data_IF_755163750145
#
_entry.id   IF_755163750145
#
_cell.length_a   1.000
_cell.length_b   1.000
_cell.length_c   1.000
_cell.angle_alpha   90.00
_cell.angle_beta   90.00
_cell.angle_gamma   90.00
#
_symmetry.space_group_name_H-M   'P 1'
#
loop_
_entity.id
_entity.type
_entity.pdbx_description
1 polymer ?
#
# COMPACT_ATOMS: atom_id res chain seq x y z
N UNK A 1 -35.64 25.35 45.58
CA UNK A 1 -34.18 24.85 45.44
C UNK A 1 -33.64 23.36 44.62
N UNK A 2 -34.93 22.19 45.13
CA UNK A 2 -34.94 21.41 44.26
C UNK A 2 -34.60 20.88 42.92
N UNK A 3 -35.85 21.83 41.71
CA UNK A 3 -35.52 22.15 40.31
C UNK A 3 -34.24 23.20 39.62
N UNK A 4 -33.19 23.24 40.47
CA UNK A 4 -31.80 24.02 40.14
C UNK A 4 -30.81 22.30 39.73
N UNK A 5 -30.93 21.75 40.86
CA UNK A 5 -29.58 20.63 41.16
C UNK A 5 -30.16 19.52 39.85
N UNK A 6 -31.71 19.37 39.71
CA UNK A 6 -32.07 18.11 38.41
C UNK A 6 -31.65 19.11 37.18
N UNK A 7 -31.46 20.50 37.08
CA UNK A 7 -31.08 20.76 35.70
C UNK A 7 -29.70 20.65 35.91
N UNK A 8 -28.92 20.71 36.80
CA UNK A 8 -27.58 20.71 37.01
C UNK A 8 -27.38 18.93 36.39
N UNK A 9 -27.62 18.71 37.08
CA UNK A 9 -27.54 16.50 36.99
C UNK A 9 -27.44 16.44 35.54
N UNK A 10 -28.86 17.31 34.67
CA UNK A 10 -28.57 16.68 33.28
C UNK A 10 -28.03 17.18 32.24
N UNK A 11 -27.51 18.26 32.70
CA UNK A 11 -26.31 19.01 31.96
C UNK A 11 -25.04 18.67 32.28
N UNK A 12 -24.79 17.79 33.17
CA UNK A 12 -23.55 17.24 33.46
C UNK A 12 -23.52 15.89 32.73
N UNK A 13 -24.34 14.99 32.74
CA UNK A 13 -24.84 13.46 31.95
C UNK A 13 -25.03 13.61 30.73
N UNK A 14 -25.57 14.58 30.25
CA UNK A 14 -25.56 15.37 28.89
C UNK A 14 -23.95 15.29 27.86
N UNK A 15 -23.34 15.92 28.83
CA UNK A 15 -21.70 16.56 28.59
C UNK A 15 -21.10 15.02 28.91
N UNK A 16 -21.35 14.37 29.46
CA UNK A 16 -20.70 13.02 29.55
C UNK A 16 -21.00 11.99 27.94
N UNK A 17 -22.12 11.95 27.60
CA UNK A 17 -22.18 11.37 26.65
C UNK A 17 -21.77 11.76 25.23
N UNK A 18 -21.45 13.64 25.21
CA UNK A 18 -20.58 14.22 24.31
C UNK A 18 -19.04 13.52 24.51
N UNK A 19 -18.59 13.27 25.59
CA UNK A 19 -17.55 13.03 25.77
C UNK A 19 -16.53 12.37 24.70
N UNK A 20 -17.43 11.00 24.67
CA UNK A 20 -17.10 9.37 23.88
C UNK A 20 -17.83 9.69 22.41
N UNK A 21 -17.90 10.75 22.31
CA UNK A 21 -18.72 10.60 20.29
C UNK A 21 -17.39 10.37 19.65
N UNK A 22 -16.24 10.67 19.68
CA UNK A 22 -15.37 11.12 18.65
C UNK A 22 -14.68 9.74 18.64
N UNK A 23 -14.38 8.85 19.85
CA UNK A 23 -14.15 7.44 19.99
C UNK A 23 -14.59 6.46 19.05
N UNK A 24 -16.05 6.67 19.50
CA UNK A 24 -17.17 6.22 18.61
C UNK A 24 -17.05 6.32 16.78
N UNK A 25 -17.24 7.50 16.24
CA UNK A 25 -16.51 7.79 14.65
C UNK A 25 -15.22 7.07 14.38
N UNK A 26 -14.31 7.37 15.23
CA UNK A 26 -13.27 6.81 15.13
C UNK A 26 -13.19 5.58 14.88
N UNK A 27 -13.58 4.48 15.99
CA UNK A 27 -14.35 2.74 15.73
C UNK A 27 -14.99 2.62 14.55
N UNK A 28 -16.15 3.28 14.68
CA UNK A 28 -16.82 3.03 13.39
C UNK A 28 -16.08 3.38 11.30
N UNK A 29 -15.06 4.27 11.60
CA UNK A 29 -13.86 4.42 10.60
C UNK A 29 -13.13 3.75 10.52
N UNK A 30 -12.70 2.78 11.48
CA UNK A 30 -11.70 1.74 11.40
C UNK A 30 -12.49 0.52 11.03
N UNK A 31 -14.38 0.22 11.87
CA UNK A 31 -14.90 -0.89 11.04
C UNK A 31 -15.17 -0.79 9.65
N UNK A 32 -15.56 0.27 8.97
CA UNK A 32 -15.74 0.40 7.57
C UNK A 32 -14.58 0.57 6.71
N UNK A 33 -13.01 1.00 7.15
CA UNK A 33 -12.12 0.87 6.76
C UNK A 33 -12.02 -1.28 6.60
N UNK A 34 -11.65 -1.97 7.38
CA UNK A 34 -11.75 -3.20 7.48
C UNK A 34 -12.30 -3.93 6.51
N UNK A 35 -13.72 -3.56 6.58
CA UNK A 35 -15.19 -3.64 5.62
C UNK A 35 -14.09 -3.52 4.07
N UNK A 36 -13.92 -2.40 4.05
CA UNK A 36 -13.74 -1.96 2.38
C UNK A 36 -12.14 -2.95 2.07
N UNK A 37 -11.35 -3.34 2.95
CA UNK A 37 -10.07 -4.12 2.70
C UNK A 37 -10.85 -6.10 2.67
N UNK A 38 -11.34 -6.01 2.88
CA UNK A 38 -11.86 -7.28 3.00
C UNK A 38 -12.48 -7.61 1.69
N UNK A 39 -13.00 -7.07 1.39
CA UNK A 39 -13.62 -7.16 -0.01
C UNK A 39 -12.85 -6.72 -1.03
N UNK A 40 -12.03 -5.89 -0.91
CA UNK A 40 -11.21 -5.68 -1.84
C UNK A 40 -9.96 -6.79 -1.87
N UNK A 41 -9.48 -7.81 -0.75
CA UNK A 41 -9.04 -8.86 -0.94
C UNK A 41 -9.95 -10.10 -1.67
N UNK A 42 -11.11 -10.03 -1.38
CA UNK A 42 -11.62 -11.17 -2.00
C UNK A 42 -12.08 -11.03 -3.25
N UNK A 43 -12.32 -9.54 -4.14
CA UNK A 43 -12.62 -9.65 -5.36
C UNK A 43 -10.71 -9.74 -6.06
N UNK A 44 -9.83 -9.70 -5.15
CA UNK A 44 -8.45 -9.64 -6.03
C UNK A 44 -8.49 -11.47 -6.02
N UNK A 45 -9.19 -12.15 -5.12
CA UNK A 45 -8.82 -13.96 -4.79
C UNK A 45 -10.25 -14.75 -5.56
N UNK A 46 -11.36 -13.73 -6.10
CA UNK A 46 -12.55 -14.48 -6.41
C UNK A 46 -12.97 -14.10 -8.17
N UNK A 47 -12.53 -14.26 -8.69
CA UNK A 47 -12.43 -13.63 -10.41
C UNK A 47 -14.46 -13.25 -10.95
N UNK A 48 -15.23 -14.06 -9.74
CA UNK A 48 -16.84 -13.89 -10.23
C UNK A 48 -17.00 -13.14 -9.33
N UNK A 49 -16.99 -12.89 -8.36
CA UNK A 49 -17.67 -12.14 -7.13
C UNK A 49 -18.14 -11.30 -7.44
N UNK A 50 -19.49 -11.09 -8.18
CA UNK A 50 -20.72 -10.44 -7.64
C UNK A 50 -21.25 -9.59 -6.35
N UNK A 51 -20.41 -8.38 -5.75
CA UNK A 51 -20.88 -7.75 -5.06
C UNK A 51 -21.70 -6.25 -5.14
N UNK A 52 -22.85 -6.71 -4.47
CA UNK A 52 -23.73 -6.00 -4.29
C UNK A 52 -23.22 -4.08 -3.47
N UNK A 53 -21.91 -3.95 -3.46
CA UNK A 53 -21.14 -2.77 -2.96
C UNK A 53 -20.05 -2.89 -3.22
N UNK A 54 -19.15 -1.97 -3.60
CA UNK A 54 -17.67 -1.50 -4.43
C UNK A 54 -16.58 -1.23 -2.82
N UNK A 55 -15.08 -1.80 -2.69
CA UNK A 55 -14.39 -1.23 -1.82
C UNK A 55 -14.41 0.52 -1.89
N UNK A 56 -14.56 1.15 -2.77
CA UNK A 56 -14.58 2.35 -2.63
C UNK A 56 -15.03 3.25 -1.85
N UNK A 57 -16.69 2.58 -1.91
CA UNK A 57 -17.96 2.92 -0.77
C UNK A 57 -17.55 3.02 0.64
N UNK A 58 -17.31 1.99 0.75
CA UNK A 58 -16.37 1.74 2.27
C UNK A 58 -15.30 2.40 2.36
N UNK A 59 -14.45 2.99 1.89
CA UNK A 59 -13.47 3.82 2.13
C UNK A 59 -13.50 4.81 2.21
N UNK A 60 -14.74 5.43 1.32
CA UNK A 60 -15.27 6.83 1.60
C UNK A 60 -15.77 7.25 2.61
N UNK A 61 -16.81 6.12 3.82
CA UNK A 61 -17.53 6.21 4.82
C UNK A 61 -16.27 6.20 5.34
N UNK A 62 -15.47 5.38 5.93
CA UNK A 62 -14.25 5.15 6.77
C UNK A 62 -13.61 6.74 6.80
N UNK A 63 -13.54 7.36 5.18
CA UNK A 63 -12.75 8.92 5.36
C UNK A 63 -13.74 9.58 5.91
N UNK A 64 -15.40 9.97 5.57
CA UNK A 64 -15.99 10.81 5.96
C UNK A 64 -15.59 10.71 7.92
N UNK A 65 -16.10 9.84 8.30
CA UNK A 65 -16.21 8.78 9.93
C UNK A 65 -14.85 9.46 10.88
N UNK A 66 -13.69 9.10 10.12
CA UNK A 66 -12.35 9.85 10.77
C UNK A 66 -11.93 11.42 10.70
N UNK A 67 -12.78 12.08 9.51
CA UNK A 67 -12.75 13.64 9.75
C UNK A 67 -13.42 14.07 10.45
N UNK A 68 -14.63 13.42 10.77
CA UNK A 68 -15.32 14.04 11.57
C UNK A 68 -14.63 13.68 13.13
N UNK A 69 -13.84 12.20 13.48
CA UNK A 69 -13.44 12.55 14.59
C UNK A 69 -12.58 13.34 14.93
N UNK A 70 -11.25 13.65 13.96
CA UNK A 70 -10.46 14.83 14.39
C UNK A 70 -11.08 15.87 13.59
N UNK A 71 -12.30 16.69 14.05
CA UNK A 71 -12.90 17.60 14.63
C UNK A 71 -12.41 18.22 15.84
N UNK A 72 -12.06 16.75 16.79
CA UNK A 72 -12.03 16.86 18.15
C UNK A 72 -10.79 16.25 18.11
N UNK A 73 -9.83 16.79 17.90
CA UNK A 73 -8.80 16.50 17.38
C UNK A 73 -7.46 16.39 19.03
N UNK A 74 -7.97 17.38 19.72
CA UNK A 74 -7.36 17.37 21.56
C UNK A 74 -7.85 16.19 22.14
N UNK A 75 -9.08 16.15 21.99
CA UNK A 75 -9.74 14.63 22.98
C UNK A 75 -9.18 13.35 22.37
N UNK A 76 -8.72 13.15 20.94
CA UNK A 76 -7.91 12.29 20.36
C UNK A 76 -6.76 12.36 21.04
N UNK A 77 -5.89 13.21 21.22
CA UNK A 77 -4.49 13.52 21.76
C UNK A 77 -4.38 13.35 22.93
N UNK A 78 -5.66 13.23 23.90
CA UNK A 78 -5.74 13.33 25.35
C UNK A 78 -5.87 11.66 25.81
N UNK A 79 -7.17 10.67 24.57
CA UNK A 79 -6.96 9.72 24.92
C UNK A 79 -5.49 8.70 23.94
N UNK A 80 -4.98 9.28 23.28
CA UNK A 80 -3.71 9.20 22.88
C UNK A 80 -3.95 7.84 21.56
N UNK A 81 -5.36 8.49 20.79
CA UNK A 81 -5.21 7.88 19.56
C UNK A 81 -5.15 9.22 18.47
N UNK A 82 -5.07 9.96 18.80
CA UNK A 82 -4.97 11.26 17.46
C UNK A 82 -3.64 10.35 16.21
N UNK A 83 -2.70 10.10 16.51
CA UNK A 83 -1.52 9.30 15.26
C UNK A 83 -2.27 8.47 14.70
N UNK A 84 -2.78 7.32 14.88
CA UNK A 84 -3.88 6.51 14.98
C UNK A 84 -5.07 6.91 13.72
N UNK A 85 -5.90 8.18 13.74
CA UNK A 85 -7.20 8.76 13.51
C UNK A 85 -6.00 8.93 12.49
N UNK A 86 -4.76 9.59 12.31
CA UNK A 86 -4.29 10.75 10.63
C UNK A 86 -3.68 9.57 9.80
N UNK A 87 -2.81 8.24 10.75
CA UNK A 87 -2.88 7.10 9.90
C UNK A 87 -3.82 6.34 9.08
N UNK A 88 -5.01 6.25 9.88
CA UNK A 88 -6.32 5.37 9.37
C UNK A 88 -6.78 6.98 8.34
N UNK A 89 -6.82 8.29 8.27
CA UNK A 89 -6.88 9.02 7.19
C UNK A 89 -5.99 9.44 6.01
N UNK A 90 -4.71 8.90 5.94
CA UNK A 90 -3.81 8.93 5.77
C UNK A 90 -4.21 7.47 4.60
N UNK A 91 -4.25 6.34 4.97
CA UNK A 91 -4.98 5.23 4.29
C UNK A 91 -6.17 5.07 3.57
N UNK A 92 -7.02 5.99 4.03
CA UNK A 92 -8.08 6.37 3.23
C UNK A 92 -7.74 7.13 2.15
N UNK A 93 -7.42 7.99 2.45
CA UNK A 93 -6.67 9.08 0.89
C UNK A 93 -6.05 8.58 -0.11
N UNK A 94 -5.23 7.12 0.21
CA UNK A 94 -4.02 6.21 -0.50
C UNK A 94 -5.54 5.58 -1.63
N UNK A 95 -6.40 4.67 -1.00
CA UNK A 95 -7.30 3.88 -1.07
C UNK A 95 -8.30 4.81 -1.93
N UNK A 96 -8.36 5.86 -2.02
CA UNK A 96 -9.70 6.77 -2.87
C UNK A 96 -8.64 7.49 -4.09
N UNK A 97 -7.38 7.17 -3.74
CA UNK A 97 -6.23 7.61 -5.55
C UNK A 97 -5.83 9.39 -4.99
N UNK A 98 -6.08 9.34 -3.62
CA UNK A 98 -5.97 11.03 -3.01
C UNK A 98 -4.44 11.23 -2.76
N UNK A 99 -3.28 10.34 -3.51
CA UNK A 99 -1.89 10.03 -3.28
C UNK A 99 -1.40 11.19 -2.26
N UNK A 100 -1.40 12.82 -2.93
CA UNK A 100 -0.75 13.86 -2.17
C UNK A 100 -1.11 13.81 -0.88
N UNK A 101 -2.10 13.64 -0.47
CA UNK A 101 -3.12 14.63 0.46
C UNK A 101 -2.71 12.46 1.33
N UNK A 102 -2.36 11.94 1.08
CA UNK A 102 -2.42 10.75 1.67
C UNK A 102 -0.97 10.96 2.18
N UNK A 103 0.17 11.17 1.47
CA UNK A 103 1.83 11.39 1.89
C UNK A 103 1.50 12.34 2.92
N UNK A 104 0.63 14.13 2.81
CA UNK A 104 0.92 14.86 3.72
C UNK A 104 -0.11 14.38 5.08
N UNK A 105 -0.91 13.67 5.29
CA UNK A 105 -1.68 13.46 6.43
C UNK A 105 -0.96 12.06 7.05
N UNK A 106 0.48 11.28 6.28
CA UNK A 106 1.06 10.41 6.60
C UNK A 106 2.33 10.74 7.42
N UNK A 107 2.86 12.23 7.00
CA UNK A 107 3.64 13.05 7.48
C UNK A 107 2.97 13.25 9.02
N UNK A 108 1.99 13.65 8.81
CA UNK A 108 1.50 14.03 10.52
C UNK A 108 1.11 12.31 11.34
N UNK A 109 1.24 12.15 10.89
CA UNK A 109 0.82 10.99 11.47
C UNK A 109 2.05 10.24 12.11
N UNK A 110 2.91 10.52 11.46
CA UNK A 110 4.12 9.79 12.07
C UNK A 110 4.65 10.76 13.00
N UNK A 111 4.31 11.97 13.01
CA UNK A 111 4.82 13.06 14.16
C UNK A 111 4.54 12.54 15.12
N UNK A 112 2.85 12.10 15.36
CA UNK A 112 1.90 12.13 16.81
C UNK A 112 2.21 10.67 17.15
N UNK A 113 2.58 9.47 15.96
CA UNK A 113 2.40 8.03 16.75
C UNK A 113 4.36 8.50 17.44
N UNK A 114 5.42 9.17 17.03
CA UNK A 114 6.45 9.16 17.16
C UNK A 114 6.59 9.65 18.81
N UNK A 115 5.77 11.04 19.10
CA UNK A 115 5.49 11.05 20.31
C UNK A 115 5.26 9.78 21.66
N UNK A 116 3.93 9.41 21.01
CA UNK A 116 3.80 8.35 21.46
C UNK A 116 4.50 7.39 21.92
N UNK A 117 5.70 6.45 20.82
CA UNK A 117 6.89 5.95 20.59
C UNK A 117 7.67 6.12 21.95
N UNK A 118 8.05 7.27 22.50
CA UNK A 118 8.75 7.53 23.37
C UNK A 118 8.79 7.37 24.86
N UNK A 119 7.51 7.02 25.14
CA UNK A 119 6.60 6.28 25.93
C UNK A 119 6.68 4.52 26.22
N UNK A 120 6.42 4.12 25.57
CA UNK A 120 6.63 2.84 24.91
C UNK A 120 8.28 2.02 24.43
N UNK A 121 9.09 2.68 23.63
CA UNK A 121 10.38 1.95 23.11
C UNK A 121 9.95 1.69 22.02
N UNK A 122 8.68 0.72 21.61
CA UNK A 122 8.76 0.18 20.76
C UNK A 122 7.78 0.64 19.57
N UNK A 123 8.03 1.04 18.37
CA UNK A 123 7.19 1.36 17.10
C UNK A 123 5.94 0.83 17.06
N UNK A 124 4.73 1.55 17.09
CA UNK A 124 3.73 0.76 16.26
C UNK A 124 3.64 0.66 14.91
N UNK A 125 2.49 -0.51 14.46
CA UNK A 125 2.40 -0.95 13.38
C UNK A 125 2.14 0.14 12.63
N UNK A 126 1.34 1.26 13.15
CA UNK A 126 0.78 1.83 12.06
C UNK A 126 1.97 2.95 11.74
N UNK A 127 2.88 3.43 12.79
CA UNK A 127 3.80 4.12 12.20
C UNK A 127 4.86 3.53 11.27
N UNK A 128 5.18 2.24 11.42
CA UNK A 128 5.76 1.64 9.92
C UNK A 128 5.23 1.33 9.03
N UNK A 129 3.70 1.81 9.18
CA UNK A 129 2.78 1.79 7.79
C UNK A 129 2.73 3.19 6.99
N UNK A 130 3.07 3.78 8.01
CA UNK A 130 2.86 5.66 7.60
C UNK A 130 4.34 5.73 6.85
N UNK A 131 5.65 5.07 7.77
CA UNK A 131 6.89 5.45 6.66
C UNK A 131 6.73 4.53 5.42
N UNK A 132 5.59 2.94 5.11
CA UNK A 132 6.13 2.30 4.26
C UNK A 132 4.81 2.85 3.36
N UNK A 133 3.99 4.10 3.63
CA UNK A 133 3.34 4.65 2.38
C UNK A 133 3.37 4.76 1.18
N UNK A 134 4.28 5.64 1.01
CA UNK A 134 4.84 6.48 0.00
C UNK A 134 5.18 5.01 -1.02
N UNK A 135 5.65 4.26 -0.38
CA UNK A 135 5.95 2.71 -1.52
C UNK A 135 5.09 1.89 -1.96
N UNK A 136 4.04 1.74 -0.74
CA UNK A 136 2.67 1.58 -1.16
C UNK A 136 2.17 1.85 -2.21
N UNK A 137 1.71 3.48 -2.59
CA UNK A 137 1.27 4.53 -3.45
C UNK A 137 2.31 4.13 -4.84
N UNK A 138 3.51 4.21 -4.98
CA UNK A 138 4.05 4.08 -5.84
C UNK A 138 4.02 2.51 -6.47
N UNK A 139 3.70 1.66 -5.85
CA UNK A 139 3.36 0.28 -6.46
C UNK A 139 2.19 0.50 -7.29
N UNK A 140 0.92 0.83 -6.64
CA UNK A 140 -0.44 1.08 -6.89
C UNK A 140 -0.17 2.01 -8.23
N UNK A 141 0.59 3.25 -8.41
CA UNK A 141 1.03 4.09 -9.26
C UNK A 141 1.58 3.19 -10.92
N UNK A 142 2.62 1.99 -10.67
CA UNK A 142 2.60 1.22 -11.22
C UNK A 142 1.61 0.18 -11.79
N UNK A 143 1.42 0.22 -11.43
CA UNK A 143 0.73 -0.90 -11.61
C UNK A 143 -0.86 -0.41 -12.35
N UNK A 144 -1.30 0.95 -12.32
CA UNK A 144 -2.06 1.69 -13.10
C UNK A 144 -1.38 2.35 -14.36
N UNK A 145 -0.06 2.52 -14.39
CA UNK A 145 1.12 2.51 -15.53
C UNK A 145 1.08 1.21 -16.47
N UNK A 146 0.65 0.19 -15.77
CA UNK A 146 0.79 -1.22 -16.87
C UNK A 146 0.15 -1.11 -18.06
N UNK A 147 -1.33 -0.09 -18.06
CA UNK A 147 -2.04 -0.46 -19.51
C UNK A 147 -1.45 0.48 -20.60
N UNK A 148 -0.80 1.77 -20.12
CA UNK A 148 0.15 2.40 -20.75
C UNK A 148 1.31 1.49 -21.47
N UNK A 149 1.86 0.61 -20.57
CA UNK A 149 3.21 -0.23 -21.27
C UNK A 149 2.35 -1.43 -22.40
N UNK A 150 1.10 -1.82 -21.89
CA UNK A 150 0.69 -3.03 -22.91
C UNK A 150 0.26 -2.20 -23.99
N UNK A 151 -0.44 -1.21 -24.06
CA UNK A 151 -0.94 -0.23 -25.41
C UNK A 151 0.43 -0.29 -26.45
N UNK A 152 -0.29 -1.14 -27.48
CA UNK A 152 0.92 -1.15 -28.78
C UNK A 152 0.74 0.29 -29.40
N UNK A 153 1.80 1.02 -29.58
CA UNK A 153 1.92 2.59 -30.37
C UNK A 153 2.95 2.10 -31.85
N UNK A 154 2.07 2.33 -32.76
CA UNK A 154 2.85 1.69 -34.03
C UNK A 154 4.40 2.29 -34.56
N UNK A 155 4.11 3.57 -34.31
CA UNK A 155 4.99 4.04 -34.27
C UNK A 155 6.71 4.52 -33.54
N UNK A 156 6.12 4.05 -31.89
CA UNK A 156 7.19 4.42 -31.19
C UNK A 156 8.20 3.68 -31.46
N UNK A 157 9.06 4.16 -31.21
CA UNK A 157 10.44 3.74 -31.35
C UNK A 157 10.86 2.54 -29.97
N UNK A 158 11.72 1.45 -30.17
CA UNK A 158 11.83 0.68 -29.01
C UNK A 158 12.39 1.48 -27.48
N UNK A 159 12.93 2.58 -27.83
CA UNK A 159 13.45 3.11 -27.04
C UNK A 159 12.50 3.91 -26.01
N UNK A 160 11.23 4.07 -26.68
CA UNK A 160 10.09 4.81 -25.71
C UNK A 160 9.27 3.85 -25.12
N UNK A 161 9.38 2.35 -25.41
CA UNK A 161 9.14 1.46 -24.20
C UNK A 161 9.95 1.32 -23.41
N UNK A 162 11.69 1.25 -23.37
CA UNK A 162 12.44 1.19 -22.41
C UNK A 162 12.23 2.37 -21.37
N UNK A 163 12.17 3.52 -21.67
CA UNK A 163 12.18 4.79 -20.57
C UNK A 163 10.52 4.43 -20.06
N UNK A 164 9.56 4.20 -20.67
CA UNK A 164 8.15 4.10 -19.95
C UNK A 164 7.64 2.64 -19.01
N UNK A 165 9.24 1.50 -19.42
CA UNK A 165 9.21 0.64 -18.26
C UNK A 165 10.42 1.27 -17.06
N UNK A 166 11.29 1.74 -17.12
CA UNK A 166 12.43 2.34 -16.44
C UNK A 166 11.58 3.25 -15.90
N UNK A 167 10.66 4.04 -15.74
CA UNK A 167 9.60 5.13 -14.69
C UNK A 167 8.57 4.71 -14.49
N UNK A 168 7.96 3.25 -14.63
CA UNK A 168 7.67 2.21 -13.83
C UNK A 168 8.09 0.98 -13.04
N UNK A 169 9.30 0.79 -13.38
CA UNK A 169 9.86 -0.45 -12.54
C UNK A 169 11.05 -0.31 -12.03
N UNK A 170 11.81 0.29 -12.81
CA UNK A 170 13.44 -0.04 -12.33
C UNK A 170 14.29 1.08 -13.86
N UNK A 171 14.82 2.04 -12.74
CA UNK A 171 15.92 3.06 -13.44
C UNK A 171 16.84 3.20 -13.08
N UNK A 172 18.02 2.32 -13.69
CA UNK A 172 19.72 2.07 -13.17
C UNK A 172 20.40 3.86 -13.04
N UNK A 173 20.22 4.59 -13.84
CA UNK A 173 20.42 5.89 -14.19
C UNK A 173 19.90 6.85 -12.52
N UNK A 174 18.56 6.27 -12.21
CA UNK A 174 18.38 7.15 -10.89
C UNK A 174 17.06 6.56 -10.40
N UNK A 175 17.11 5.90 -9.52
CA UNK A 175 16.61 5.14 -8.21
C UNK A 175 15.62 5.91 -8.00
N UNK A 176 14.99 7.05 -7.90
CA UNK A 176 14.04 7.58 -7.70
C UNK A 176 13.11 7.85 -8.50
N UNK A 177 13.39 7.49 -10.19
CA UNK A 177 12.46 7.40 -10.78
C UNK A 177 12.14 6.39 -10.75
N UNK A 178 12.33 5.34 -11.03
CA UNK A 178 11.68 3.67 -10.63
C UNK A 178 10.58 3.32 -9.40
N UNK A 179 9.41 3.65 -10.03
CA UNK A 179 8.16 3.45 -8.91
C UNK A 179 8.71 2.14 -8.26
N UNK A 180 8.80 1.20 -8.94
CA UNK A 180 8.94 -0.03 -8.45
C UNK A 180 10.22 -0.90 -7.29
N UNK A 181 10.87 -0.13 -7.82
CA UNK A 181 12.34 0.23 -7.51
C UNK A 181 12.41 1.02 -5.93
N UNK A 182 11.94 2.02 -5.95
CA UNK A 182 11.49 2.96 -5.14
C UNK A 182 10.63 2.37 -4.19
N UNK A 183 9.48 1.58 -4.06
CA UNK A 183 8.75 1.07 -3.50
C UNK A 183 9.61 -0.12 -2.46
N UNK A 184 10.43 -0.49 -3.65
CA UNK A 184 11.23 -1.79 -2.57
C UNK A 184 12.16 -1.48 -1.70
N UNK A 185 12.36 -0.36 -2.18
CA UNK A 185 13.28 0.76 -1.01
C UNK A 185 12.60 1.07 0.39
N UNK A 186 11.77 1.78 -0.20
CA UNK A 186 10.75 2.13 1.04
C UNK A 186 10.36 1.22 2.24
N UNK A 187 10.21 -0.07 1.36
CA UNK A 187 9.30 -0.98 2.20
C UNK A 187 10.54 -1.41 3.15
N UNK A 188 11.81 -1.77 2.50
CA UNK A 188 12.75 -2.37 3.16
C UNK A 188 13.47 -1.77 4.09
N UNK A 189 13.24 -0.63 4.29
CA UNK A 189 13.43 0.72 5.06
C UNK A 189 12.86 0.65 6.29
N UNK A 190 11.29 0.26 6.40
CA UNK A 190 10.21 0.57 6.89
C UNK A 190 10.35 -0.84 7.55
N UNK A 191 10.65 -1.85 6.84
CA UNK A 191 11.03 -3.06 7.43
C UNK A 191 11.83 -3.85 9.06
N UNK A 192 13.13 -3.07 8.61
CA UNK A 192 14.15 -2.45 9.48
C UNK A 192 14.10 -1.88 10.70
N UNK A 193 12.80 -1.08 10.61
CA UNK A 193 12.46 0.09 11.62
C UNK A 193 11.54 -1.10 12.62
N UNK A 194 11.37 -1.92 12.80
CA UNK A 194 10.59 -3.05 13.35
C UNK A 194 11.38 -4.26 14.46
N UNK A 195 10.71 -4.76 15.41
CA UNK A 195 11.50 -6.12 15.39
C UNK A 195 11.19 -7.72 15.21
N UNK A 196 11.96 -7.98 14.35
CA UNK A 196 11.77 -9.00 14.06
C UNK A 196 10.60 -10.29 14.88
N UNK A 197 9.48 -10.24 14.17
CA UNK A 197 8.66 -11.00 14.25
C UNK A 197 7.46 -10.50 14.22
N UNK A 198 7.05 -9.22 14.14
CA UNK A 198 6.27 -8.46 13.99
C UNK A 198 5.27 -8.39 12.95
N UNK A 199 4.06 -8.29 13.00
CA UNK A 199 2.93 -9.01 11.78
C UNK A 199 2.89 -8.06 10.89
N UNK A 200 3.37 -6.84 11.20
CA UNK A 200 3.71 -6.16 9.96
C UNK A 200 4.88 -6.19 8.67
N UNK A 201 5.62 -6.68 9.25
CA UNK A 201 6.46 -7.47 8.53
C UNK A 201 6.67 -8.40 7.59
N UNK A 202 5.32 -9.31 8.13
CA UNK A 202 4.85 -10.06 6.72
C UNK A 202 3.41 -9.39 6.10
N UNK A 203 2.97 -8.01 6.43
CA UNK A 203 2.59 -6.82 5.47
C UNK A 203 3.61 -6.61 4.24
N UNK A 204 4.97 -6.05 4.85
CA UNK A 204 5.74 -5.36 4.09
C UNK A 204 6.11 -6.13 3.26
N UNK A 205 6.37 -7.89 3.42
CA UNK A 205 6.97 -8.70 2.87
C UNK A 205 5.96 -8.96 1.56
N UNK A 206 5.08 -8.97 1.64
CA UNK A 206 3.92 -9.26 0.85
C UNK A 206 3.32 -8.61 -0.03
N UNK A 207 3.65 -7.19 0.63
CA UNK A 207 3.34 -5.76 -0.49
C UNK A 207 4.55 -5.69 -1.31
N UNK A 208 5.80 -6.31 -1.10
CA UNK A 208 7.10 -5.93 -1.52
C UNK A 208 6.52 -7.40 -2.71
N UNK A 209 6.29 -8.46 -2.33
CA UNK A 209 5.74 -9.81 -3.59
C UNK A 209 4.86 -8.88 -4.68
N UNK A 210 3.89 -8.10 -4.54
CA UNK A 210 2.96 -7.38 -4.98
C UNK A 210 3.68 -6.64 -6.20
N UNK A 211 4.94 -5.87 -5.46
CA UNK A 211 5.59 -4.92 -6.32
C UNK A 211 6.29 -5.64 -7.20
N UNK A 212 6.81 -6.82 -7.12
CA UNK A 212 7.16 -8.19 -7.96
C UNK A 212 6.32 -8.67 -8.91
N UNK A 213 5.44 -8.70 -8.77
CA UNK A 213 4.04 -9.45 -9.61
C UNK A 213 3.73 -7.95 -10.60
N UNK A 214 3.99 -6.58 -10.30
CA UNK A 214 3.77 -5.85 -11.51
C UNK A 214 5.31 -6.00 -12.18
N UNK A 215 6.07 -5.61 -12.20
CA UNK A 215 7.33 -5.90 -12.52
C UNK A 215 7.09 -7.11 -13.59
N UNK A 216 6.60 -8.52 -12.97
CA UNK A 216 6.59 -9.82 -14.35
C UNK A 216 5.37 -9.25 -14.91
N UNK A 217 4.55 -8.56 -14.62
CA UNK A 217 3.25 -8.08 -15.60
C UNK A 217 4.10 -6.85 -16.79
N UNK A 218 5.24 -6.17 -16.24
CA UNK A 218 5.60 -5.44 -17.17
C UNK A 218 6.04 -5.91 -18.28
N UNK A 219 7.27 -7.34 -17.85
CA UNK A 219 8.03 -7.44 -18.72
C UNK A 219 7.35 -8.73 -19.39
N UNK A 220 6.14 -9.03 -19.02
CA UNK A 220 5.53 -9.85 -20.16
C UNK A 220 4.58 -8.90 -21.13
N UNK A 221 4.12 -7.85 -20.85
CA UNK A 221 4.18 -6.65 -21.90
C UNK A 221 4.53 -6.29 -22.25
N UNK A 222 5.87 -5.73 -22.60
CA UNK A 222 7.27 -5.71 -23.21
C UNK A 222 7.25 -6.82 -24.28
N UNK A 223 7.48 -7.98 -23.73
CA UNK A 223 7.45 -9.37 -24.41
C UNK A 223 6.59 -9.25 -25.40
N UNK A 224 5.04 -8.84 -24.73
CA UNK A 224 4.37 -9.32 -26.19
C UNK A 224 3.97 -7.67 -27.01
N UNK A 225 5.01 -6.84 -26.64
CA UNK A 225 5.20 -5.97 -27.70
C UNK A 225 5.96 -5.89 -29.04
N UNK A 226 7.34 -6.74 -28.40
CA UNK A 226 8.19 -7.44 -29.20
C UNK A 226 7.89 -8.34 -30.05
N UNK A 227 6.89 -9.08 -29.55
CA UNK A 227 6.35 -10.18 -30.63
C UNK A 227 5.21 -9.83 -31.76
N UNK A 228 4.55 -8.84 -31.03
CA UNK A 228 3.84 -8.23 -31.80
C UNK A 228 3.74 -7.29 -32.72
N UNK A 229 4.80 -6.29 -32.37
CA UNK A 229 5.15 -4.85 -32.95
C UNK A 229 5.19 -4.83 -34.26
N UNK A 230 4.61 -4.53 -35.44
CA UNK A 230 4.99 -4.91 -37.09
C UNK A 230 6.14 -4.06 -37.61
N UNK A 231 6.21 -2.95 -37.32
CA UNK A 231 7.41 -2.31 -37.98
C UNK A 231 8.64 -2.10 -37.17
N UNK A 232 9.34 -3.00 -36.59
CA UNK A 232 10.63 -3.00 -35.67
C UNK A 232 11.29 -3.77 -36.95
N UNK A 233 12.54 -3.34 -36.80
CA UNK A 233 13.89 -4.05 -37.52
C UNK A 233 13.99 -5.27 -36.92
N UNK A 234 14.79 -6.42 -37.12
CA UNK A 234 15.44 -7.73 -36.63
C UNK A 234 16.35 -6.93 -35.84
N UNK A 235 17.34 -5.95 -35.95
CA UNK A 235 18.42 -5.22 -34.51
C UNK A 235 17.47 -5.09 -34.12
N UNK A 236 16.61 -3.64 -34.34
CA UNK A 236 15.94 -3.03 -32.79
C UNK A 236 15.16 -4.35 -32.10
N UNK A 237 14.39 -5.34 -32.95
CA UNK A 237 13.38 -6.08 -31.95
C UNK A 237 14.76 -7.29 -31.14
N UNK A 238 16.14 -7.52 -31.74
CA UNK A 238 17.10 -7.85 -31.06
C UNK A 238 17.55 -7.21 -29.53
N UNK A 239 18.41 -5.94 -29.70
CA UNK A 239 18.60 -5.33 -28.78
C UNK A 239 17.11 -5.26 -27.76
N UNK A 240 15.90 -4.44 -27.77
CA UNK A 240 15.11 -4.98 -26.91
C UNK A 240 14.66 -6.07 -25.95
N UNK A 241 15.23 -7.19 -27.08
CA UNK A 241 14.94 -8.73 -26.71
C UNK A 241 16.36 -9.05 -25.24
N UNK A 242 17.88 -8.65 -25.70
CA UNK A 242 18.79 -8.36 -24.78
C UNK A 242 18.73 -7.91 -23.80
N UNK A 243 18.15 -6.40 -24.14
CA UNK A 243 18.01 -5.36 -22.63
C UNK A 243 16.67 -6.10 -21.83
N UNK A 244 15.63 -6.66 -22.37
CA UNK A 244 14.52 -7.35 -21.58
C UNK A 244 15.14 -8.65 -20.66
N UNK A 245 16.21 -9.69 -21.31
CA UNK A 245 16.74 -10.63 -20.20
C UNK A 245 17.43 -9.88 -19.51
N UNK A 246 18.42 -9.03 -19.03
CA UNK A 246 18.98 -8.59 -18.24
C UNK A 246 18.02 -8.01 -17.42
N UNK A 247 16.78 -7.67 -17.83
CA UNK A 247 16.11 -6.87 -16.85
C UNK A 247 14.91 -8.03 -16.29
N UNK A 248 14.88 -9.31 -16.42
CA UNK A 248 14.27 -10.18 -15.99
C UNK A 248 15.55 -11.21 -15.32
N UNK A 249 16.44 -10.83 -15.39
CA UNK A 249 17.77 -11.43 -14.51
C UNK A 249 17.87 -10.69 -13.10
N UNK A 250 17.77 -9.56 -13.49
CA UNK A 250 17.81 -8.50 -12.41
C UNK A 250 15.96 -8.81 -11.42
N UNK A 251 15.07 -9.27 -12.11
CA UNK A 251 13.46 -9.32 -11.61
C UNK A 251 14.12 -10.68 -11.02
N UNK A 252 14.63 -11.70 -11.70
CA UNK A 252 14.83 -12.88 -10.51
C UNK A 252 15.57 -13.53 -9.48
N UNK A 253 17.06 -12.25 -9.16
CA UNK A 253 17.41 -12.02 -8.46
C UNK A 253 16.90 -11.21 -7.18
N UNK A 254 16.09 -10.16 -7.51
CA UNK A 254 14.62 -9.86 -6.39
C UNK A 254 13.79 -10.68 -5.67
N UNK A 255 13.70 -11.25 -6.64
CA UNK A 255 12.39 -12.24 -6.26
C UNK A 255 12.54 -13.28 -5.48
N UNK A 256 14.19 -13.81 -5.99
CA UNK A 256 15.22 -15.20 -5.00
C UNK A 256 14.84 -14.47 -3.39
N UNK A 257 15.51 -13.19 -3.34
CA UNK A 257 16.06 -12.71 -1.88
C UNK A 257 13.89 -12.48 -1.22
N UNK A 258 13.44 -12.10 -1.80
CA UNK A 258 12.13 -11.47 -1.35
C UNK A 258 11.71 -13.01 -0.87
N UNK A 259 11.51 -13.58 -1.70
CA UNK A 259 10.87 -15.26 -1.41
C UNK A 259 11.66 -15.79 -0.22
N UNK A 260 12.90 -15.72 0.09
CA UNK A 260 13.77 -16.15 1.03
C UNK A 260 13.51 -15.36 2.48
N UNK A 261 13.35 -14.17 2.20
CA UNK A 261 12.32 -13.36 3.15
C UNK A 261 11.02 -14.09 3.86
N UNK A 262 10.36 -13.69 2.51
CA UNK A 262 9.00 -14.66 3.00
C UNK A 262 9.16 -15.60 3.85
N UNK A 263 9.78 -16.58 3.43
CA UNK A 263 9.97 -17.78 4.04
C UNK A 263 10.18 -17.89 5.68
N UNK A 264 11.42 -16.87 5.88
CA UNK A 264 11.63 -16.98 7.30
C UNK A 264 10.77 -16.36 7.93
N UNK A 265 9.76 -15.23 7.41
CA UNK A 265 8.51 -15.10 8.23
C UNK A 265 7.49 -16.14 8.18
N UNK A 266 7.76 -17.06 7.94
CA UNK A 266 6.62 -17.94 7.85
C UNK A 266 6.27 -19.46 8.76
N UNK A 267 5.71 -19.67 9.30
CA UNK A 267 5.62 -21.11 10.40
C UNK A 267 5.81 -22.37 9.07
N UNK A 268 6.38 -22.96 8.96
CA UNK A 268 7.00 -23.85 8.07
C UNK A 268 7.73 -23.18 6.42
N UNK A 269 7.98 -22.32 6.54
CA UNK A 269 9.23 -21.63 5.87
C UNK A 269 8.53 -21.70 4.21
N UNK A 270 9.19 -22.35 3.36
CA UNK A 270 8.63 -22.53 1.81
C UNK A 270 7.88 -23.82 1.46
N UNK A 271 7.22 -24.38 2.95
CA UNK A 271 5.84 -25.33 2.78
C UNK A 271 5.01 -24.74 3.00
N UNK A 272 5.19 -23.71 3.67
CA UNK A 272 3.51 -22.55 4.09
C UNK A 272 2.69 -22.57 2.66
N UNK A 273 1.63 -22.41 2.49
CA UNK A 273 0.63 -22.13 1.52
C UNK A 273 0.50 -20.85 0.91
N UNK A 274 1.20 -19.74 1.67
CA UNK A 274 1.33 -18.55 1.36
C UNK A 274 2.70 -18.12 0.41
N UNK A 275 3.51 -19.07 0.36
CA UNK A 275 4.93 -19.55 -0.32
C UNK A 275 4.35 -20.08 -1.31
N UNK A 276 4.08 -20.95 -1.42
CA UNK A 276 3.75 -21.29 -2.95
C UNK A 276 2.47 -21.03 -3.75
N UNK A 277 1.87 -19.98 -3.13
CA UNK A 277 1.08 -18.90 -3.69
C UNK A 277 1.86 -17.87 -4.44
N UNK A 278 2.95 -17.29 -3.88
CA UNK A 278 3.19 -16.16 -4.05
C UNK A 278 4.51 -16.65 -4.90
N UNK A 279 5.36 -18.16 -5.12
CA UNK A 279 5.24 -18.68 -5.60
C UNK A 279 5.25 -19.05 -7.60
N UNK A 280 4.02 -19.07 -7.31
CA UNK A 280 2.78 -19.17 -8.34
C UNK A 280 2.76 -18.23 -9.05
N UNK A 281 2.45 -17.13 -8.68
CA UNK A 281 2.13 -15.84 -9.22
C UNK A 281 3.00 -15.32 -9.71
N UNK A 282 4.36 -15.19 -9.50
CA UNK A 282 5.71 -14.88 -9.80
C UNK A 282 6.90 -15.40 -10.90
N UNK A 283 5.37 -16.46 -11.43
CA UNK A 283 6.35 -17.69 -12.34
C UNK A 283 7.41 -18.48 -12.42
N UNK A 284 6.95 -19.22 -11.11
CA UNK A 284 8.15 -20.60 -10.74
C UNK A 284 7.21 -21.20 -11.48
N UNK A 285 8.09 -22.26 -12.11
CA UNK A 285 8.16 -23.56 -12.52
C UNK A 285 8.09 -24.30 -10.81
#
# INVERSE_FOLDING_TARGET
>A
MTHSVKKFFFLAALSLLLACSHLMQFQSAQDAFNQGAELENRLRLEQNAYLGTSPETYYSLAYAQVREALKRDGQLAADGVKGNALALKALCEWKLGKYEAAHRTAQQAILELEKDRNAAGVPSRDWVVMKALDGLIAIEKANAGLNDLRRPDPQAAPERLQERYSALIWNEEDAQQGHIEQALRILDQAAQLIHPGHDVQLYLAQSALAALKVWSDALDAVKNTLDTHPNWTIPQKKALNDWRKTQRELFLQQRRSRMENLAALLAGGKDHPLYARWRLLLGGE
#
